data_IF_026608793391
#
_entry.id   IF_026608793391
#
_cell.length_a   1.000
_cell.length_b   1.000
_cell.length_c   1.000
_cell.angle_alpha   90.00
_cell.angle_beta   90.00
_cell.angle_gamma   90.00
#
_symmetry.space_group_name_H-M   'P 1'
#
loop_
_entity.id
_entity.type
_entity.pdbx_description
1 polymer ?
#
# COMPACT_ATOMS: atom_id res chain seq x y z
N UNK A 1 17.42 30.28 -28.67
CA UNK A 1 18.71 28.98 -28.74
C UNK A 1 19.28 29.45 -29.56
N UNK A 2 20.51 28.53 -28.69
CA UNK A 2 21.33 28.51 -30.27
C UNK A 2 21.85 27.12 -29.83
N UNK A 3 21.71 26.51 -31.29
CA UNK A 3 22.77 24.90 -30.61
C UNK A 3 23.89 25.02 -31.39
N UNK A 4 25.20 24.04 -31.14
CA UNK A 4 26.51 24.21 -31.29
C UNK A 4 26.38 22.60 -31.56
N UNK A 5 26.52 22.11 -32.90
CA UNK A 5 27.02 20.67 -33.47
C UNK A 5 28.63 20.95 -33.58
N UNK A 6 28.85 19.38 -34.10
CA UNK A 6 30.20 19.04 -34.29
C UNK A 6 31.19 19.46 -33.15
N UNK A 7 32.48 19.46 -33.86
CA UNK A 7 33.59 19.83 -33.23
C UNK A 7 33.33 20.92 -31.79
N UNK A 8 32.71 21.83 -32.05
CA UNK A 8 32.36 23.08 -31.19
C UNK A 8 31.52 22.42 -30.25
N UNK A 9 30.59 21.93 -30.31
CA UNK A 9 29.79 20.92 -29.26
C UNK A 9 30.70 19.95 -28.43
N UNK A 10 31.33 19.16 -29.06
CA UNK A 10 32.62 18.30 -28.51
C UNK A 10 33.08 18.99 -27.37
N UNK A 11 33.57 20.36 -28.31
CA UNK A 11 34.70 21.17 -27.21
C UNK A 11 33.95 22.09 -26.32
N UNK A 12 32.72 22.43 -26.11
CA UNK A 12 31.98 22.98 -25.20
C UNK A 12 31.64 21.72 -23.95
N UNK A 13 31.18 20.51 -24.28
CA UNK A 13 31.10 19.30 -23.43
C UNK A 13 32.29 18.68 -22.82
N UNK A 14 33.64 19.20 -23.17
CA UNK A 14 34.75 18.52 -22.30
C UNK A 14 35.31 19.66 -21.44
N UNK A 15 34.65 21.10 -21.41
CA UNK A 15 34.93 22.02 -20.37
C UNK A 15 33.54 22.30 -19.55
N UNK A 16 33.08 20.93 -19.60
CA UNK A 16 31.87 21.48 -18.48
C UNK A 16 31.03 22.04 -19.06
N UNK A 17 30.49 22.51 -20.34
CA UNK A 17 29.52 23.67 -20.50
C UNK A 17 28.60 23.29 -21.83
N UNK A 18 26.97 23.54 -21.41
CA UNK A 18 25.89 23.12 -22.77
C UNK A 18 26.16 23.18 -23.82
N UNK A 19 25.49 22.47 -24.88
CA UNK A 19 25.67 22.52 -26.38
C UNK A 19 24.98 23.21 -26.86
N UNK A 20 23.73 23.00 -25.74
CA UNK A 20 22.31 24.53 -26.14
C UNK A 20 22.94 25.59 -25.31
N UNK A 21 23.07 26.69 -25.88
CA UNK A 21 22.96 28.06 -25.20
C UNK A 21 21.38 29.11 -25.26
N UNK A 22 21.15 29.71 -24.59
CA UNK A 22 20.04 30.44 -24.62
C UNK A 22 20.39 31.88 -24.27
N UNK A 23 20.22 32.88 -24.86
CA UNK A 23 20.24 34.49 -24.70
C UNK A 23 20.63 34.36 -23.40
N UNK A 24 21.24 35.14 -22.78
CA UNK A 24 21.56 35.64 -21.56
C UNK A 24 20.11 36.88 -21.39
N UNK A 25 19.81 36.88 -19.91
CA UNK A 25 19.69 37.60 -19.34
C UNK A 25 17.70 37.02 -20.02
N UNK A 26 17.71 36.25 -21.22
CA UNK A 26 16.48 36.02 -21.71
C UNK A 26 15.15 35.17 -20.62
N UNK A 27 13.66 35.56 -20.32
CA UNK A 27 13.20 34.78 -19.83
C UNK A 27 12.89 33.53 -20.75
N UNK A 28 13.34 32.27 -19.98
CA UNK A 28 12.85 30.79 -20.80
C UNK A 28 11.82 30.49 -19.62
N UNK A 29 11.12 30.97 -18.77
CA UNK A 29 9.64 30.82 -18.27
C UNK A 29 8.71 31.15 -19.28
N UNK A 30 7.40 29.99 -19.88
CA UNK A 30 6.80 29.69 -20.55
C UNK A 30 7.31 30.21 -22.30
N UNK A 31 8.65 30.24 -22.40
CA UNK A 31 9.00 30.35 -23.36
C UNK A 31 9.07 29.52 -24.95
N UNK A 32 8.34 29.57 -25.67
CA UNK A 32 8.09 28.80 -26.39
C UNK A 32 8.34 29.23 -28.07
N UNK A 33 8.19 28.01 -28.85
CA UNK A 33 8.55 28.18 -30.38
C UNK A 33 7.40 27.66 -31.08
N UNK A 34 6.49 27.95 -31.93
CA UNK A 34 5.89 27.19 -32.37
C UNK A 34 6.14 26.77 -33.94
N UNK A 35 6.22 25.86 -34.74
CA UNK A 35 6.06 24.87 -35.89
C UNK A 35 4.56 25.01 -36.31
N UNK A 36 4.15 26.15 -37.32
CA UNK A 36 2.92 25.77 -38.11
C UNK A 36 2.01 26.93 -37.19
N UNK A 37 0.69 27.20 -37.87
CA UNK A 37 0.08 27.78 -36.74
C UNK A 37 -0.83 27.71 -36.03
N UNK A 38 -0.87 28.13 -35.06
CA UNK A 38 -1.94 28.15 -33.66
C UNK A 38 -3.55 28.11 -34.17
N UNK A 39 -3.93 27.24 -34.64
CA UNK A 39 -5.21 27.09 -34.64
C UNK A 39 -6.32 26.53 -33.58
N UNK A 40 -7.36 27.32 -33.55
CA UNK A 40 -8.36 27.12 -31.97
C UNK A 40 -8.63 25.97 -32.14
N UNK A 41 -9.08 25.09 -31.15
CA UNK A 41 -9.47 23.31 -31.25
C UNK A 41 -8.79 22.18 -32.32
N UNK A 42 -7.46 23.08 -32.66
CA UNK A 42 -6.89 21.85 -33.08
C UNK A 42 -6.02 21.02 -32.64
N UNK A 43 -5.00 20.09 -33.31
CA UNK A 43 -4.19 19.14 -32.04
C UNK A 43 -3.19 20.00 -31.87
N UNK A 44 -2.35 20.22 -30.86
CA UNK A 44 -0.90 20.67 -31.15
C UNK A 44 -0.08 19.49 -30.50
N UNK A 45 0.96 19.39 -30.83
CA UNK A 45 1.88 18.56 -29.98
C UNK A 45 2.84 19.86 -29.33
N UNK A 46 3.25 19.27 -27.76
CA UNK A 46 4.30 19.82 -27.34
C UNK A 46 5.70 19.32 -27.30
N UNK A 47 6.73 19.85 -27.59
CA UNK A 47 7.72 18.95 -27.59
C UNK A 47 9.14 19.47 -27.00
N UNK A 48 9.90 18.83 -26.08
CA UNK A 48 11.40 19.51 -25.61
C UNK A 48 12.02 20.19 -26.46
N UNK A 49 12.44 20.15 -27.56
CA UNK A 49 12.68 20.84 -28.96
C UNK A 49 12.27 21.00 -30.00
N UNK A 50 13.25 21.91 -30.98
CA UNK A 50 12.67 22.19 -32.43
C UNK A 50 12.79 21.10 -33.47
N UNK A 51 13.55 19.97 -33.08
CA UNK A 51 13.99 18.88 -33.97
C UNK A 51 12.34 18.45 -33.91
N UNK A 52 12.32 17.73 -32.54
CA UNK A 52 11.20 17.02 -32.28
C UNK A 52 9.58 17.86 -32.63
N UNK A 53 9.66 19.01 -32.32
CA UNK A 53 8.59 19.93 -33.04
C UNK A 53 8.62 19.85 -34.49
N UNK A 54 9.58 19.76 -35.45
CA UNK A 54 9.62 20.16 -36.71
C UNK A 54 9.37 18.82 -37.44
N UNK A 55 9.67 17.25 -37.22
CA UNK A 55 9.36 16.08 -37.26
C UNK A 55 7.45 16.12 -37.00
N UNK A 56 6.95 15.89 -36.01
CA UNK A 56 5.76 16.34 -35.66
C UNK A 56 4.78 16.94 -36.61
N UNK A 57 5.16 18.16 -37.05
CA UNK A 57 4.54 19.16 -37.78
C UNK A 57 4.93 18.12 -39.06
N UNK A 58 5.36 18.16 -39.44
CA UNK A 58 6.00 17.04 -41.15
C UNK A 58 5.37 15.90 -41.04
N UNK A 59 5.31 15.15 -39.93
CA UNK A 59 4.12 14.21 -39.83
C UNK A 59 2.26 14.31 -39.96
N UNK A 60 2.47 15.40 -39.22
CA UNK A 60 0.66 15.56 -38.93
C UNK A 60 0.42 16.86 -39.66
N UNK A 61 0.62 17.57 -39.99
CA UNK A 61 0.53 18.63 -40.40
C UNK A 61 0.14 19.96 -39.23
N UNK A 62 -0.36 19.30 -38.46
CA UNK A 62 -0.86 20.00 -37.10
C UNK A 62 0.49 20.70 -36.10
N UNK A 63 -0.14 22.10 -35.94
CA UNK A 63 1.13 23.20 -35.44
C UNK A 63 2.02 22.28 -34.06
N UNK A 64 3.29 22.19 -33.81
CA UNK A 64 3.76 21.78 -33.05
C UNK A 64 4.52 22.81 -32.61
N UNK A 65 4.89 22.45 -31.26
CA UNK A 65 5.67 23.68 -30.07
C UNK A 65 6.55 23.08 -29.35
N UNK A 66 8.09 23.57 -29.59
CA UNK A 66 8.94 23.78 -29.23
C UNK A 66 9.16 24.42 -27.63
N UNK A 67 9.48 23.77 -26.67
CA UNK A 67 9.32 24.15 -24.94
C UNK A 67 10.59 24.48 -24.77
N UNK A 68 11.81 24.86 -25.48
CA UNK A 68 13.03 24.87 -25.43
C UNK A 68 13.73 24.26 -23.54
N UNK A 69 13.54 23.02 -23.82
CA UNK A 69 13.88 22.29 -22.40
C UNK A 69 12.21 21.51 -21.73
N UNK A 70 12.60 20.28 -21.14
CA UNK A 70 11.37 19.45 -20.48
C UNK A 70 10.97 20.33 -19.15
N UNK A 71 11.75 20.82 -18.71
CA UNK A 71 11.03 21.41 -17.46
C UNK A 71 9.91 22.88 -17.55
N UNK A 72 10.18 23.15 -18.97
CA UNK A 72 9.54 24.47 -18.96
C UNK A 72 8.24 23.36 -20.00
N UNK A 73 8.05 22.05 -20.89
CA UNK A 73 6.58 21.55 -21.09
C UNK A 73 5.92 21.66 -20.26
N UNK A 74 5.33 21.62 -19.30
CA UNK A 74 4.41 21.70 -18.19
C UNK A 74 3.89 23.08 -18.18
N UNK A 75 5.14 24.49 -18.15
CA UNK A 75 4.38 25.90 -17.68
C UNK A 75 3.46 25.92 -19.46
N UNK A 76 4.25 25.43 -20.82
CA UNK A 76 3.67 25.95 -21.94
C UNK A 76 1.97 25.13 -21.70
N UNK A 77 1.99 24.16 -21.92
CA UNK A 77 0.85 23.30 -21.66
C UNK A 77 -0.03 24.25 -20.98
N UNK A 78 0.04 24.82 -19.40
CA UNK A 78 -0.66 25.31 -18.85
C UNK A 78 -1.09 26.97 -19.62
N UNK A 79 -0.41 27.01 -20.20
CA UNK A 79 -0.76 29.09 -21.27
C UNK A 79 -1.37 27.99 -22.27
N UNK A 80 -0.74 27.18 -22.70
CA UNK A 80 -1.88 27.21 -23.86
C UNK A 80 -3.41 26.31 -23.54
N UNK A 81 -3.59 25.52 -22.69
CA UNK A 81 -4.49 24.95 -22.05
C UNK A 81 -5.65 26.21 -21.80
N UNK A 82 -4.99 27.02 -20.92
CA UNK A 82 -5.96 28.58 -20.55
C UNK A 82 -5.89 29.47 -21.87
N UNK A 83 -5.39 29.47 -23.02
CA UNK A 83 -5.77 30.25 -24.26
C UNK A 83 -6.61 29.71 -24.79
N UNK A 84 -6.87 28.06 -25.41
CA UNK A 84 -7.28 27.11 -25.58
C UNK A 84 -7.90 25.73 -25.06
N UNK A 85 -9.12 26.23 -24.43
CA UNK A 85 -9.52 25.16 -23.28
C UNK A 85 -9.94 24.24 -24.32
N UNK A 86 -10.34 24.17 -25.13
CA UNK A 86 -10.81 22.83 -26.44
C UNK A 86 -9.61 22.01 -27.48
N UNK A 87 -8.54 23.46 -27.24
CA UNK A 87 -6.92 22.02 -27.71
C UNK A 87 -7.09 20.89 -28.05
N UNK A 88 -6.55 19.77 -28.23
CA UNK A 88 -6.28 18.64 -28.26
C UNK A 88 -4.27 18.69 -27.93
N UNK A 89 -4.24 18.75 -26.76
CA UNK A 89 -2.87 18.65 -26.53
C UNK A 89 -2.25 17.16 -26.21
N UNK A 90 -1.05 17.36 -26.97
CA UNK A 90 -0.39 15.86 -27.26
C UNK A 90 0.87 16.36 -26.31
N UNK A 91 1.84 15.40 -25.34
CA UNK A 91 2.60 15.72 -24.99
C UNK A 91 3.79 14.13 -25.47
N UNK A 92 4.97 14.94 -26.24
CA UNK A 92 5.87 14.10 -26.96
C UNK A 92 7.22 13.80 -25.98
N UNK A 93 7.42 13.07 -25.08
CA UNK A 93 8.41 12.79 -24.29
C UNK A 93 9.69 12.17 -25.07
N UNK A 94 10.78 12.47 -24.68
CA UNK A 94 12.02 11.57 -25.29
C UNK A 94 11.74 10.88 -24.24
N UNK A 95 12.35 9.37 -24.55
CA UNK A 95 12.35 8.39 -23.43
C UNK A 95 13.21 8.97 -22.15
N UNK A 96 12.42 8.24 -21.29
CA UNK A 96 13.61 8.62 -20.06
C UNK A 96 12.55 9.76 -19.24
N UNK A 97 11.52 10.56 -20.23
CA UNK A 97 11.09 11.42 -19.57
C UNK A 97 8.90 10.80 -19.63
N UNK A 98 8.76 9.83 -19.34
CA UNK A 98 7.56 9.13 -19.42
C UNK A 98 6.64 9.43 -17.66
N UNK A 99 7.22 9.34 -17.13
CA UNK A 99 6.63 9.68 -15.90
C UNK A 99 6.46 11.10 -15.41
N UNK A 100 6.98 11.79 -15.72
CA UNK A 100 7.25 13.39 -15.49
C UNK A 100 6.20 13.47 -16.70
N UNK A 101 5.90 13.35 -17.90
CA UNK A 101 5.16 13.24 -18.99
C UNK A 101 3.53 12.94 -18.70
N UNK A 102 3.52 11.97 -17.72
CA UNK A 102 2.42 11.23 -17.07
C UNK A 102 1.62 12.41 -16.45
N UNK A 103 2.34 13.17 -15.02
CA UNK A 103 2.32 13.78 -14.59
C UNK A 103 1.48 15.08 -14.68
N UNK A 104 2.54 16.00 -16.45
CA UNK A 104 1.91 16.90 -16.90
C UNK A 104 0.77 16.99 -17.06
N UNK A 105 0.53 15.65 -18.21
CA UNK A 105 -1.18 14.95 -18.55
C UNK A 105 -1.92 15.36 -17.51
N UNK A 106 -2.22 14.52 -16.51
CA UNK A 106 -2.90 14.52 -15.67
C UNK A 106 -3.19 16.44 -15.04
N UNK A 107 -2.23 16.93 -14.64
CA UNK A 107 -2.19 18.04 -14.28
C UNK A 107 -3.03 19.42 -15.04
N UNK A 108 -2.77 18.94 -16.48
CA UNK A 108 -3.29 19.91 -17.70
C UNK A 108 -4.22 19.45 -18.51
N UNK A 109 -4.66 18.02 -18.63
CA UNK A 109 -5.61 17.49 -19.21
C UNK A 109 -5.13 16.98 -20.75
N UNK A 110 -4.20 16.30 -20.88
CA UNK A 110 -3.16 16.59 -22.00
C UNK A 110 -3.44 14.79 -22.80
N UNK A 111 -3.44 14.78 -23.48
CA UNK A 111 -2.57 12.97 -24.28
C UNK A 111 -0.78 13.17 -24.35
N UNK A 112 -0.60 11.71 -24.26
CA UNK A 112 0.81 11.49 -24.36
C UNK A 112 1.04 10.73 -25.40
N UNK A 113 1.70 10.88 -25.69
CA UNK A 113 2.44 9.80 -27.53
C UNK A 113 3.91 9.30 -26.57
N UNK A 114 4.08 8.51 -26.43
CA UNK A 114 4.96 7.85 -25.58
C UNK A 114 5.94 6.75 -27.11
N UNK A 115 6.89 7.29 -26.70
CA UNK A 115 7.90 6.85 -27.83
C UNK A 115 8.08 4.90 -27.69
N UNK A 116 8.43 4.19 -28.90
CA UNK A 116 8.07 2.98 -28.40
C UNK A 116 9.22 2.23 -27.41
N UNK A 117 8.61 1.36 -27.13
CA UNK A 117 9.59 0.66 -25.71
C UNK A 117 10.66 -0.06 -26.14
N UNK A 118 11.72 0.01 -25.78
CA UNK A 118 13.24 -0.44 -25.65
C UNK A 118 14.06 0.65 -26.46
N UNK A 119 13.71 1.53 -26.66
CA UNK A 119 14.65 2.86 -27.27
C UNK A 119 15.47 3.24 -26.25
N UNK A 120 16.49 3.56 -26.87
CA UNK A 120 17.44 3.87 -26.18
C UNK A 120 17.27 5.60 -24.98
N UNK A 121 17.84 6.15 -24.35
CA UNK A 121 17.70 7.09 -23.27
C UNK A 121 17.69 8.50 -24.19
N UNK A 122 16.56 9.31 -24.32
CA UNK A 122 16.65 10.44 -24.88
C UNK A 122 16.63 10.47 -26.68
N UNK A 123 15.85 8.99 -27.26
CA UNK A 123 15.56 8.75 -28.59
C UNK A 123 13.82 9.59 -28.45
N UNK A 124 14.23 10.75 -29.23
CA UNK A 124 12.82 11.34 -29.97
C UNK A 124 12.03 11.14 -30.65
N UNK A 125 11.45 11.54 -30.99
CA UNK A 125 10.23 11.95 -32.01
C UNK A 125 10.96 12.03 -33.67
N UNK A 126 12.15 13.10 -34.02
CA UNK A 126 12.58 13.18 -34.79
C UNK A 126 13.66 11.83 -35.23
N UNK A 127 14.29 11.35 -34.17
CA UNK A 127 14.99 10.06 -34.15
C UNK A 127 14.05 8.70 -34.98
N UNK A 128 12.50 8.61 -33.95
CA UNK A 128 11.68 7.77 -34.56
C UNK A 128 11.45 8.04 -36.07
N UNK A 129 11.20 9.54 -36.70
CA UNK A 129 10.48 9.84 -37.91
C UNK A 129 11.64 9.76 -38.66
N UNK A 130 12.85 9.91 -38.72
CA UNK A 130 14.37 9.30 -39.53
C UNK A 130 14.25 8.03 -39.87
N UNK A 131 14.01 7.21 -38.87
CA UNK A 131 14.22 5.60 -38.95
C UNK A 131 12.79 5.31 -39.43
N UNK A 132 11.83 5.48 -39.17
CA UNK A 132 10.73 4.45 -39.70
C UNK A 132 9.74 5.47 -40.27
N UNK A 133 9.88 6.23 -40.77
CA UNK A 133 8.94 7.40 -41.51
C UNK A 133 7.77 8.14 -40.59
N UNK A 134 7.65 9.28 -41.55
CA UNK A 134 6.81 10.44 -40.79
C UNK A 134 5.32 9.28 -40.48
N UNK A 135 5.16 8.79 -41.37
CA UNK A 135 3.52 7.94 -41.26
C UNK A 135 3.68 7.28 -39.98
N UNK A 136 4.15 6.67 -39.42
CA UNK A 136 4.76 5.72 -38.02
C UNK A 136 4.88 6.86 -37.01
N UNK A 137 5.26 7.93 -37.11
CA UNK A 137 5.45 8.93 -35.85
C UNK A 137 3.64 9.60 -36.24
N UNK A 138 3.08 9.94 -37.32
CA UNK A 138 1.68 10.78 -37.85
C UNK A 138 0.53 9.58 -36.57
N UNK A 139 0.44 8.12 -36.78
CA UNK A 139 -0.06 7.13 -35.91
C UNK A 139 0.20 7.12 -34.74
N UNK A 140 1.58 7.08 -34.02
CA UNK A 140 1.39 7.36 -32.85
C UNK A 140 1.27 8.76 -31.87
N UNK A 141 0.73 10.21 -32.72
CA UNK A 141 0.50 11.19 -32.74
C UNK A 141 -0.80 10.91 -32.23
N UNK A 142 -1.99 10.23 -33.59
CA UNK A 142 -3.30 9.94 -33.65
C UNK A 142 -3.77 9.07 -32.31
N UNK A 143 -2.71 7.74 -31.98
CA UNK A 143 -3.19 7.13 -31.48
C UNK A 143 -2.62 8.06 -29.87
N UNK A 144 -1.95 8.97 -29.56
CA UNK A 144 -2.04 9.12 -28.30
C UNK A 144 -3.13 9.62 -27.24
N UNK A 145 -3.03 8.99 -26.04
CA UNK A 145 -4.32 8.47 -25.22
C UNK A 145 -3.80 10.07 -23.65
N UNK A 146 -5.05 10.51 -23.15
CA UNK A 146 -4.39 11.12 -21.62
C UNK A 146 -4.65 9.68 -20.91
N UNK A 147 -3.40 9.95 -20.00
CA UNK A 147 -3.14 8.65 -18.99
C UNK A 147 -4.37 8.57 -18.07
N UNK A 148 -4.28 7.42 -17.44
CA UNK A 148 -6.03 6.92 -16.76
C UNK A 148 -5.47 8.45 -15.37
N UNK A 149 -6.81 8.73 -15.15
CA UNK A 149 -6.51 9.49 -13.71
C UNK A 149 -6.00 8.57 -12.70
N UNK A 150 -5.13 9.01 -11.98
CA UNK A 150 -5.54 8.19 -10.29
C UNK A 150 -6.69 7.99 -9.60
N UNK A 151 -6.79 6.72 -10.18
CA UNK A 151 -7.77 6.50 -8.34
C UNK A 151 -8.10 7.18 -7.45
N UNK A 152 -8.92 7.97 -7.32
CA UNK A 152 -9.19 8.76 -5.52
C UNK A 152 -8.27 7.87 -4.95
N UNK A 153 -8.00 8.30 -3.74
CA UNK A 153 -7.07 7.62 -2.85
C UNK A 153 -8.57 7.43 -1.59
N UNK A 154 -9.25 8.38 -1.39
CA UNK A 154 -10.40 8.23 -0.92
C UNK A 154 -11.82 7.47 -1.85
N UNK A 155 -12.75 6.67 -1.31
CA UNK A 155 -13.78 6.17 -2.14
C UNK A 155 -15.02 6.86 -0.76
N UNK A 156 -16.27 7.75 -1.77
CA UNK A 156 -17.32 8.13 -0.51
C UNK A 156 -17.90 7.54 -1.02
N UNK A 157 -18.80 6.83 -0.06
CA UNK A 157 -19.91 5.55 -0.30
C UNK A 157 -21.48 6.52 -0.02
N UNK A 158 -22.26 6.66 -0.93
CA UNK A 158 -23.77 6.65 -0.61
C UNK A 158 -24.67 5.90 -0.03
N UNK A 159 -25.98 6.66 0.35
CA UNK A 159 -26.55 5.63 1.55
C UNK A 159 -27.17 4.20 0.75
N UNK A 160 -27.06 4.41 -0.39
CA UNK A 160 -27.48 3.39 -1.87
C UNK A 160 -26.30 2.02 -1.32
N UNK A 161 -25.21 2.56 -1.54
CA UNK A 161 -24.20 1.99 -1.80
C UNK A 161 -23.41 1.12 0.21
N UNK A 162 -23.93 1.84 0.91
CA UNK A 162 -23.71 2.01 2.52
C UNK A 162 -24.85 0.78 2.57
N UNK A 163 -25.99 0.09 2.03
CA UNK A 163 -26.89 -0.36 1.96
C UNK A 163 -26.56 -2.12 1.77
N UNK A 164 -25.72 -1.92 0.91
CA UNK A 164 -25.47 -2.63 -0.41
C UNK A 164 -24.14 -3.52 0.00
N UNK A 165 -23.48 -2.80 1.72
CA UNK A 165 -22.15 -3.33 1.79
C UNK A 165 -22.37 -4.76 2.58
N UNK A 166 -21.36 -5.68 2.18
CA UNK A 166 -21.66 -7.37 2.87
C UNK A 166 -21.96 -7.08 4.28
N UNK A 167 -22.71 -7.97 4.93
CA UNK A 167 -23.04 -7.93 5.83
C UNK A 167 -21.75 -8.58 6.64
N UNK A 168 -21.68 -8.13 8.05
CA UNK A 168 -20.47 -8.28 9.37
C UNK A 168 -20.22 -9.65 9.16
N UNK A 169 -18.73 -10.27 8.88
CA UNK A 169 -18.44 -11.47 8.93
C UNK A 169 -17.72 -12.16 10.10
N UNK A 170 -17.76 -12.98 10.54
CA UNK A 170 -17.53 -13.13 11.48
C UNK A 170 -16.53 -14.49 11.44
N UNK A 171 -15.19 -14.21 12.46
CA UNK A 171 -14.22 -15.62 12.52
C UNK A 171 -14.46 -16.62 13.08
N UNK A 172 -15.11 -16.27 14.00
CA UNK A 172 -15.70 -17.14 15.74
C UNK A 172 -16.55 -16.52 16.00
N UNK A 173 -18.08 -16.43 15.48
CA UNK A 173 -19.04 -15.73 15.55
C UNK A 173 -19.51 -14.93 17.40
N UNK A 174 -19.90 -13.85 16.72
CA UNK A 174 -19.59 -13.46 18.36
C UNK A 174 -18.66 -12.72 19.21
N UNK A 175 -17.80 -13.35 18.93
CA UNK A 175 -16.61 -13.72 19.78
C UNK A 175 -15.07 -12.40 18.92
N UNK A 176 -14.77 -12.93 17.51
CA UNK A 176 -14.01 -12.37 17.04
C UNK A 176 -14.47 -12.28 15.43
N UNK A 177 -14.04 -10.59 14.78
CA UNK A 177 -14.75 -10.32 13.49
C UNK A 177 -13.88 -11.34 12.88
N UNK A 178 -14.20 -11.20 11.23
CA UNK A 178 -13.25 -11.79 10.33
C UNK A 178 -12.04 -11.25 10.01
N UNK A 179 -12.10 -9.57 9.95
CA UNK A 179 -11.24 -8.23 9.39
C UNK A 179 -11.19 -7.51 10.87
N UNK A 180 -9.99 -7.18 11.23
CA UNK A 180 -9.74 -6.36 12.16
C UNK A 180 -8.28 -6.28 13.33
N UNK A 181 -8.46 -5.66 14.20
CA UNK A 181 -7.71 -5.44 14.87
C UNK A 181 -8.21 -6.16 16.62
N UNK A 182 -7.76 -7.51 17.25
CA UNK A 182 -8.50 -8.10 18.40
C UNK A 182 -7.39 -8.30 19.51
N UNK A 183 -7.40 -8.39 20.57
CA UNK A 183 -6.90 -8.52 22.26
C UNK A 183 -7.19 -9.78 22.26
N UNK A 184 -6.18 -10.35 23.30
CA UNK A 184 -6.22 -11.69 23.78
C UNK A 184 -5.59 -11.81 24.85
N UNK A 185 -5.85 -11.39 26.09
CA UNK A 185 -4.77 -10.55 27.25
C UNK A 185 -5.70 -11.24 28.75
N UNK A 186 -5.21 -11.33 29.75
CA UNK A 186 -5.04 -11.37 31.13
C UNK A 186 -3.96 -11.54 31.97
N UNK A 187 -4.19 -12.02 33.28
CA UNK A 187 -2.16 -11.99 33.75
C UNK A 187 -1.64 -13.07 33.19
N UNK A 188 -0.53 -13.18 33.84
CA UNK A 188 0.28 -14.14 33.88
C UNK A 188 -0.27 -15.57 34.06
N UNK A 189 0.12 -16.44 33.12
CA UNK A 189 0.15 -17.96 33.44
C UNK A 189 -0.92 -18.22 34.00
N UNK A 190 -2.53 -17.24 33.44
CA UNK A 190 -3.69 -17.49 32.86
C UNK A 190 -4.06 -18.59 31.85
N UNK A 191 -3.21 -18.73 31.01
CA UNK A 191 -3.42 -19.83 30.25
C UNK A 191 -3.58 -19.22 28.82
N UNK A 192 -3.66 -18.27 28.36
CA UNK A 192 -3.31 -17.51 27.44
C UNK A 192 -2.99 -17.99 26.26
N UNK A 193 -1.46 -18.35 26.20
CA UNK A 193 -1.12 -18.77 24.81
C UNK A 193 -1.67 -20.00 24.58
N UNK A 194 -2.33 -20.96 25.55
CA UNK A 194 -2.59 -22.19 25.28
C UNK A 194 -4.33 -22.09 24.20
N UNK A 195 -4.64 -20.92 25.12
CA UNK A 195 -6.18 -20.87 24.40
C UNK A 195 -6.18 -20.34 23.28
N UNK A 196 -4.94 -19.27 22.96
CA UNK A 196 -5.01 -18.66 21.92
C UNK A 196 -4.57 -19.83 20.61
N UNK A 197 -3.47 -20.69 21.26
CA UNK A 197 -3.40 -21.82 19.67
C UNK A 197 -4.55 -22.35 19.81
N UNK A 198 -5.32 -23.10 21.08
CA UNK A 198 -6.51 -24.11 20.41
C UNK A 198 -7.52 -22.97 19.89
N UNK A 199 -7.26 -21.84 20.04
CA UNK A 199 -8.71 -21.17 19.30
C UNK A 199 -7.78 -21.31 17.51
N UNK A 200 -6.91 -20.69 17.27
CA UNK A 200 -6.33 -20.93 15.99
C UNK A 200 -5.99 -21.88 15.29
N UNK A 201 -6.08 -22.79 15.99
CA UNK A 201 -6.21 -24.44 15.66
C UNK A 201 -7.83 -24.78 15.04
N UNK A 202 -8.52 -23.83 15.87
CA UNK A 202 -10.09 -24.16 15.40
C UNK A 202 -10.49 -23.09 14.38
N UNK A 203 -9.80 -21.79 14.17
CA UNK A 203 -9.99 -21.62 13.11
C UNK A 203 -9.18 -22.04 11.72
N UNK A 204 -8.11 -22.70 12.06
CA UNK A 204 -7.19 -23.22 10.58
C UNK A 204 -8.54 -24.05 10.29
N UNK A 205 -8.86 -25.03 10.87
CA UNK A 205 -10.05 -26.07 10.25
C UNK A 205 -11.22 -25.56 10.45
N UNK A 206 -11.61 -24.41 10.51
CA UNK A 206 -13.09 -24.43 10.83
C UNK A 206 -13.79 -24.94 11.47
N UNK A 207 -13.40 -25.64 12.42
CA UNK A 207 -14.16 -26.34 13.86
C UNK A 207 -14.45 -25.43 15.01
N UNK A 208 -15.94 -25.76 15.89
CA UNK A 208 -16.40 -25.32 16.55
C UNK A 208 -15.60 -25.22 17.83
N UNK A 209 -15.47 -23.40 18.24
CA UNK A 209 -14.57 -23.23 19.55
C UNK A 209 -15.50 -22.91 20.81
N UNK A 210 -15.84 -23.65 21.45
CA UNK A 210 -16.38 -23.44 23.15
C UNK A 210 -18.11 -23.30 22.39
N UNK A 211 -18.62 -23.79 21.70
CA UNK A 211 -19.53 -23.83 20.79
C UNK A 211 -20.28 -23.19 20.11
N UNK A 212 -19.00 -21.81 19.86
CA UNK A 212 -18.92 -20.61 18.94
C UNK A 212 -19.11 -21.51 17.25
N UNK A 213 -19.79 -20.97 16.16
CA UNK A 213 -19.49 -21.06 15.15
C UNK A 213 -18.15 -20.32 14.45
N UNK A 214 -17.10 -21.20 13.96
CA UNK A 214 -16.19 -20.44 13.12
C UNK A 214 -16.22 -20.54 12.08
N UNK A 215 -15.71 -19.93 11.32
CA UNK A 215 -15.28 -19.60 9.81
C UNK A 215 -13.91 -20.08 9.16
N UNK A 216 -13.41 -21.23 8.97
CA UNK A 216 -12.18 -21.46 8.84
C UNK A 216 -11.15 -20.31 7.68
N UNK A 217 -10.03 -20.26 8.32
CA UNK A 217 -9.29 -18.72 7.63
C UNK A 217 -8.11 -19.45 7.38
N UNK A 218 -6.81 -19.54 6.86
CA UNK A 218 -5.41 -19.63 7.15
C UNK A 218 -5.10 -18.86 8.48
N UNK A 219 -4.08 -19.78 9.45
CA UNK A 219 -3.82 -18.54 10.25
C UNK A 219 -2.04 -18.75 10.64
N UNK A 220 -1.63 -17.45 10.81
CA UNK A 220 -0.04 -17.53 10.99
C UNK A 220 -0.13 -17.18 12.36
N UNK A 221 0.86 -18.14 13.53
CA UNK A 221 1.33 -17.97 14.68
C UNK A 221 2.33 -17.53 14.72
N UNK A 222 2.65 -16.31 15.36
CA UNK A 222 3.82 -15.42 15.62
C UNK A 222 4.37 -16.33 17.18
N UNK A 223 4.92 -16.83 17.42
CA UNK A 223 5.52 -17.57 18.38
C UNK A 223 6.55 -16.76 19.32
N UNK A 224 6.49 -15.59 20.12
CA UNK A 224 7.39 -14.76 20.17
C UNK A 224 7.84 -15.15 21.85
N UNK A 225 7.73 -15.85 22.35
CA UNK A 225 7.80 -16.26 23.62
C UNK A 225 7.06 -17.58 23.94
N UNK A 226 8.60 -18.22 24.35
CA UNK A 226 8.77 -19.31 24.61
C UNK A 226 9.07 -20.62 23.61
N UNK A 227 9.57 -20.09 22.67
CA UNK A 227 9.75 -21.03 21.03
C UNK A 227 9.68 -22.54 21.43
N UNK A 228 10.83 -22.37 22.38
CA UNK A 228 11.62 -23.77 22.84
C UNK A 228 10.48 -25.15 22.96
N UNK A 229 9.41 -24.03 24.13
CA UNK A 229 8.49 -25.18 24.11
C UNK A 229 7.08 -25.68 23.52
N UNK A 230 7.41 -25.20 22.08
CA UNK A 230 6.02 -24.71 21.39
C UNK A 230 6.07 -26.18 21.01
N UNK A 231 7.04 -27.00 20.41
CA UNK A 231 6.56 -28.50 20.02
C UNK A 231 6.21 -29.54 20.83
N UNK A 232 6.23 -29.25 22.52
CA UNK A 232 5.96 -29.85 23.14
C UNK A 232 4.14 -29.23 23.58
N UNK A 233 3.74 -28.04 23.02
CA UNK A 233 2.36 -28.01 23.00
C UNK A 233 1.29 -28.17 21.70
N UNK A 234 2.37 -28.45 21.39
CA UNK A 234 1.92 -29.10 19.76
C UNK A 234 1.47 -30.21 19.59
N UNK A 235 2.10 -30.91 20.44
CA UNK A 235 2.07 -32.57 21.20
C UNK A 235 1.09 -32.48 21.79
N UNK A 236 1.08 -32.00 23.05
CA UNK A 236 0.06 -31.89 23.83
C UNK A 236 -1.47 -31.61 23.30
N UNK A 237 -1.34 -30.97 22.06
CA UNK A 237 -2.66 -30.26 21.56
C UNK A 237 -3.49 -31.21 20.56
N UNK A 238 -2.24 -32.43 19.93
CA UNK A 238 -2.58 -33.31 19.07
C UNK A 238 -2.85 -34.68 20.13
N UNK A 239 -2.30 -34.87 20.73
CA UNK A 239 -2.78 -35.46 22.11
C UNK A 239 -4.05 -35.96 22.88
N UNK A 240 -3.96 -34.32 23.21
CA UNK A 240 -5.64 -34.05 23.60
C UNK A 240 -6.43 -33.90 22.13
N UNK A 241 -6.36 -33.86 20.97
CA UNK A 241 -7.34 -33.70 20.66
C UNK A 241 -7.66 -34.82 19.83
N UNK A 242 -6.71 -36.12 19.80
CA UNK A 242 -6.61 -37.31 18.95
C UNK A 242 -6.08 -36.64 17.64
N UNK A 243 -5.83 -35.59 16.75
CA UNK A 243 -5.74 -36.12 15.75
C UNK A 243 -4.38 -34.56 15.38
N UNK A 244 -3.46 -34.96 14.62
CA UNK A 244 -2.72 -33.89 13.78
C UNK A 244 -3.56 -32.08 13.92
N UNK A 245 -1.98 -32.06 13.88
CA UNK A 245 -2.33 -29.75 13.70
C UNK A 245 -2.90 -29.92 12.28
N UNK A 246 -3.65 -28.61 12.19
CA UNK A 246 -4.01 -28.43 11.20
C UNK A 246 -3.35 -27.96 9.57
N UNK A 247 -3.37 -28.23 8.74
CA UNK A 247 -2.73 -28.00 7.59
C UNK A 247 -2.84 -26.00 7.37
N UNK A 248 -4.18 -26.00 7.95
CA UNK A 248 -3.64 -24.31 7.91
C UNK A 248 -3.51 -23.94 9.14
N UNK A 249 -2.97 -24.31 9.98
CA UNK A 249 -2.04 -23.66 11.34
C UNK A 249 0.07 -23.21 11.04
N UNK A 250 -0.02 -22.20 10.54
CA UNK A 250 1.93 -21.62 10.31
C UNK A 250 2.11 -21.26 11.44
N UNK A 251 3.34 -21.63 11.88
CA UNK A 251 4.44 -21.01 12.95
C UNK A 251 5.42 -20.52 12.48
N UNK A 252 5.24 -19.27 13.34
CA UNK A 252 6.47 -18.36 12.47
C UNK A 252 7.59 -18.56 14.34
N UNK A 253 8.43 -18.70 14.34
CA UNK A 253 9.18 -19.10 15.72
C UNK A 253 10.51 -17.94 15.63
N UNK A 254 10.63 -16.94 14.56
CA UNK A 254 11.84 -16.45 14.44
C UNK A 254 11.13 -15.23 14.63
N UNK A 255 12.39 -14.09 15.57
CA UNK A 255 12.30 -12.81 15.83
C UNK A 255 11.52 -12.04 14.90
N UNK A 256 10.29 -11.28 15.83
CA UNK A 256 9.63 -10.60 14.81
C UNK A 256 9.41 -8.67 15.63
N UNK A 257 9.80 -7.67 14.98
CA UNK A 257 9.52 -6.59 15.85
C UNK A 257 8.03 -5.64 15.16
N UNK A 258 7.11 -5.57 15.61
CA UNK A 258 5.70 -5.06 15.41
C UNK A 258 6.09 -3.54 15.00
N UNK A 259 7.28 -2.72 15.42
CA UNK A 259 7.47 -1.40 15.72
C UNK A 259 8.63 -1.02 14.44
N UNK A 260 9.04 -2.12 13.89
CA UNK A 260 10.02 -2.47 12.82
C UNK A 260 8.69 -2.22 11.08
N UNK A 261 9.23 -1.75 10.71
CA UNK A 261 8.04 -1.46 9.35
C UNK A 261 8.57 -2.53 8.57
N UNK A 262 9.91 -2.79 8.19
CA UNK A 262 10.18 -3.56 7.47
C UNK A 262 9.81 -5.37 8.10
N UNK A 263 9.66 -5.92 9.02
CA UNK A 263 9.96 -6.89 9.33
C UNK A 263 7.96 -6.88 9.04
N UNK A 264 7.13 -5.66 9.28
CA UNK A 264 5.64 -5.97 9.32
C UNK A 264 5.85 -5.96 7.29
N UNK A 265 6.35 -5.72 6.67
CA UNK A 265 6.33 -5.76 5.40
C UNK A 265 6.59 -7.45 4.65
N UNK A 266 7.57 -7.85 5.56
CA UNK A 266 8.14 -9.03 5.29
C UNK A 266 7.05 -10.11 6.04
N UNK A 267 6.52 -9.61 6.89
CA UNK A 267 5.65 -10.82 7.08
C UNK A 267 4.07 -11.22 6.32
N UNK A 268 3.64 -9.73 6.51
CA UNK A 268 2.61 -9.30 5.53
C UNK A 268 2.94 -10.69 3.99
N UNK A 269 4.02 -10.21 3.21
CA UNK A 269 4.29 -10.96 1.98
C UNK A 269 3.91 -12.19 1.82
N UNK A 270 4.57 -12.92 3.37
CA UNK A 270 4.20 -14.47 3.48
C UNK A 270 2.75 -14.84 3.94
N UNK A 271 2.19 -13.72 4.62
CA UNK A 271 0.88 -14.29 4.87
C UNK A 271 -0.24 -14.36 4.28
N UNK A 272 -0.95 -15.44 3.94
CA UNK A 272 -1.92 -15.78 2.98
C UNK A 272 -3.62 -14.50 3.01
N UNK A 273 -3.70 -14.36 2.39
CA UNK A 273 -4.75 -13.05 1.98
C UNK A 273 -6.15 -13.86 2.86
N UNK A 274 -6.48 -12.71 3.72
CA UNK A 274 -7.91 -12.84 4.55
C UNK A 274 -7.71 -14.24 5.85
N UNK A 275 -5.69 -14.41 5.95
CA UNK A 275 -5.30 -14.76 7.32
C UNK A 275 -5.84 -14.15 8.68
N UNK A 276 -5.95 -15.10 9.80
CA UNK A 276 -5.91 -14.59 10.99
C UNK A 276 -4.39 -14.68 11.36
N UNK A 277 -3.81 -13.50 12.35
CA UNK A 277 -2.49 -13.59 12.54
C UNK A 277 -2.44 -13.00 13.74
N UNK A 278 -1.85 -14.21 15.12
CA UNK A 278 -1.60 -14.03 16.02
C UNK A 278 -0.58 -13.93 16.33
N UNK A 279 -0.21 -12.75 17.51
CA UNK A 279 1.11 -12.13 17.72
C UNK A 279 1.47 -12.55 19.31
N UNK A 280 2.01 -13.83 19.68
CA UNK A 280 2.18 -13.96 21.13
C UNK A 280 3.57 -14.00 21.50
N UNK A 281 3.88 -12.72 21.97
CA UNK A 281 3.13 -11.57 22.90
C UNK A 281 3.22 -10.49 22.45
N UNK A 282 2.53 -9.68 22.50
CA UNK A 282 2.74 -8.25 22.08
C UNK A 282 3.75 -7.40 22.80
N UNK A 283 4.15 -7.75 24.12
CA UNK A 283 5.68 -7.51 24.89
C UNK A 283 6.68 -7.39 23.83
N UNK A 284 6.65 -8.73 23.42
CA UNK A 284 7.81 -9.35 22.58
C UNK A 284 7.94 -8.55 21.26
N UNK A 285 7.26 -8.43 20.65
CA UNK A 285 6.83 -7.39 19.45
C UNK A 285 7.39 -6.19 19.57
N UNK A 286 7.48 -5.85 20.51
CA UNK A 286 7.60 -4.16 20.83
C UNK A 286 7.84 -4.35 22.14
N UNK A 287 9.35 -4.75 22.31
CA UNK A 287 10.23 -4.37 23.35
C UNK A 287 11.22 -3.48 24.00
N UNK A 288 11.03 -2.46 22.95
CA UNK A 288 11.63 -1.23 23.66
C UNK A 288 10.22 0.03 24.06
N UNK A 289 9.41 -0.12 23.28
CA UNK A 289 7.86 0.93 23.51
C UNK A 289 7.41 0.25 25.01
N UNK A 290 7.52 1.95 25.71
CA UNK A 290 6.48 1.63 26.91
C UNK A 290 5.13 2.05 26.67
N UNK A 291 4.30 0.91 27.39
CA UNK A 291 2.93 -0.20 27.26
C UNK A 291 2.24 1.55 27.71
N UNK A 292 2.57 2.19 28.77
CA UNK A 292 2.12 3.35 29.21
C UNK A 292 1.99 4.79 27.85
N UNK A 293 2.91 4.89 27.19
CA UNK A 293 3.36 6.51 26.43
C UNK A 293 2.00 5.68 25.53
N UNK A 294 1.25 6.96 25.46
CA UNK A 294 0.17 7.29 24.51
C UNK A 294 1.11 7.29 22.87
N UNK A 295 2.34 7.92 22.94
CA UNK A 295 2.63 7.78 21.79
C UNK A 295 3.29 6.29 20.94
N UNK A 296 3.99 5.38 22.02
CA UNK A 296 4.46 4.69 21.47
C UNK A 296 3.04 3.34 20.95
N UNK A 297 2.40 3.53 22.01
CA UNK A 297 0.88 2.90 21.80
C UNK A 297 0.23 3.00 20.42
N UNK A 298 0.80 4.48 19.70
CA UNK A 298 -0.41 4.35 18.52
C UNK A 298 0.87 3.89 17.68
N UNK A 299 2.01 3.79 17.77
CA UNK A 299 2.93 3.59 16.74
C UNK A 299 2.40 1.77 16.80
N UNK A 300 2.71 1.02 17.80
CA UNK A 300 2.01 -0.25 17.60
C UNK A 300 0.91 -0.40 16.97
N UNK A 301 -0.07 0.46 17.10
CA UNK A 301 -1.26 0.67 16.77
C UNK A 301 -1.47 0.64 14.71
N UNK A 302 -1.47 1.54 15.12
CA UNK A 302 -0.52 1.80 13.47
C UNK A 302 -0.02 0.77 12.82
N UNK A 303 0.90 0.14 13.49
CA UNK A 303 1.99 -1.47 12.92
C UNK A 303 1.00 -2.42 12.91
N UNK A 304 0.22 -2.72 13.45
CA UNK A 304 -0.74 -3.50 13.29
C UNK A 304 -2.07 -3.47 12.56
N UNK A 305 -2.62 -2.08 12.54
CA UNK A 305 -3.28 -1.99 11.13
C UNK A 305 -2.68 -1.73 10.06
N UNK A 306 -1.21 -1.89 10.09
CA UNK A 306 -0.75 -1.56 8.51
C UNK A 306 -0.53 -3.12 8.10
N UNK A 307 -0.22 -4.15 9.41
CA UNK A 307 0.00 -5.75 9.25
C UNK A 307 -1.66 -6.27 8.62
N UNK A 308 -2.90 -5.79 9.30
CA UNK A 308 -4.23 -5.99 8.91
C UNK A 308 -4.66 -5.63 7.72
N UNK A 309 -4.16 -4.44 7.34
CA UNK A 309 -4.33 -3.94 5.81
C UNK A 309 -3.88 -4.80 4.91
N UNK A 310 -2.43 -5.04 4.68
CA UNK A 310 -1.64 -5.57 4.32
C UNK A 310 -2.41 -7.01 3.82
N UNK A 311 -2.54 -8.38 5.00
CA UNK A 311 -3.18 -9.12 5.27
C UNK A 311 -4.71 -9.14 4.56
N UNK A 312 -5.05 -8.35 4.71
CA UNK A 312 -6.49 -8.21 4.57
C UNK A 312 -7.56 -8.72 5.52
N UNK A 313 -6.70 -9.63 7.02
CA UNK A 313 -7.30 -10.58 7.58
C UNK A 313 -8.07 -9.97 9.14
N UNK A 314 -7.57 -10.92 10.03
CA UNK A 314 -8.21 -10.55 11.54
C UNK A 314 -5.86 -10.34 12.04
N UNK A 315 -5.75 -9.61 12.88
CA UNK A 315 -4.68 -9.41 13.82
C UNK A 315 -5.01 -9.62 15.04
N UNK A 316 -4.53 -10.42 15.85
CA UNK A 316 -4.99 -10.98 17.51
C UNK A 316 -3.59 -10.93 18.18
N UNK A 317 -3.31 -9.72 18.88
CA UNK A 317 -2.52 -9.77 20.01
C UNK A 317 -2.76 -10.12 21.12
N UNK A 318 -1.61 -10.98 21.63
CA UNK A 318 -1.80 -11.84 22.85
C UNK A 318 -1.25 -10.60 23.82
N UNK A 319 -1.59 -10.33 24.89
CA UNK A 319 -1.18 -9.20 25.84
C UNK A 319 -1.47 -9.44 27.25
N UNK A 320 -0.83 -8.68 28.21
CA UNK A 320 -0.90 -9.22 29.31
C UNK A 320 -1.70 -8.02 29.96
N UNK A 321 -2.51 -8.43 31.24
CA UNK A 321 -3.36 -6.72 32.63
C UNK A 321 -2.10 -6.79 32.98
N UNK A 322 -2.03 -5.33 33.47
CA UNK A 322 -1.10 -4.57 34.55
C UNK A 322 -1.43 -5.51 36.17
N UNK A 323 -0.63 -5.33 36.68
CA UNK A 323 -0.72 -5.27 38.57
C UNK A 323 -1.58 -5.54 38.85
N UNK A 324 -2.70 -4.50 38.49
CA UNK A 324 -4.18 -4.38 39.13
C UNK A 324 -4.99 -4.63 38.31
N UNK A 325 -5.14 -5.89 38.09
CA UNK A 325 -5.89 -6.91 37.53
C UNK A 325 -7.77 -6.41 37.01
N UNK A 326 -8.06 -5.51 38.21
CA UNK A 326 -9.40 -4.94 37.97
C UNK A 326 -9.29 -3.86 36.77
N UNK A 327 -8.30 -3.49 36.65
CA UNK A 327 -8.32 -2.36 35.56
C UNK A 327 -8.23 -2.51 33.80
N UNK A 328 -8.49 -3.99 33.49
CA UNK A 328 -8.05 -4.50 32.51
C UNK A 328 -6.62 -5.06 31.45
N UNK A 329 -6.85 -4.55 30.54
CA UNK A 329 -5.61 -4.66 29.57
C UNK A 329 -4.64 -3.52 30.02
N UNK A 330 -3.56 -4.24 30.31
CA UNK A 330 -2.53 -3.35 30.24
C UNK A 330 -2.09 -2.67 29.27
N UNK A 331 -1.66 -1.58 29.55
CA UNK A 331 -1.36 -0.29 29.07
C UNK A 331 -2.08 0.89 28.60
N UNK A 332 -1.71 2.12 27.73
CA UNK A 332 -2.17 2.75 27.91
C UNK A 332 -3.80 2.77 26.85
N UNK A 333 -5.02 3.47 27.68
CA UNK A 333 -6.47 2.86 27.15
C UNK A 333 -6.67 3.01 25.74
N UNK A 334 -5.66 3.43 24.82
CA UNK A 334 -6.36 3.50 23.97
C UNK A 334 -5.74 2.14 22.81
N UNK A 335 -5.19 0.99 23.58
CA UNK A 335 -5.32 -0.08 22.71
C UNK A 335 -6.11 -0.83 22.94
N UNK A 336 -7.12 -1.15 24.08
CA UNK A 336 -8.20 -1.57 24.29
C UNK A 336 -9.35 -0.57 23.53
N UNK A 337 -9.44 0.68 24.00
CA UNK A 337 -10.12 1.44 22.65
C UNK A 337 -9.80 1.08 21.05
N UNK A 338 -8.88 0.76 20.73
CA UNK A 338 -8.40 0.37 19.10
C UNK A 338 -9.29 -0.46 18.43
N UNK A 339 -9.45 -1.42 19.81
CA UNK A 339 -9.51 -3.56 19.28
C UNK A 339 -10.94 -3.12 19.33
N UNK A 340 -11.47 -3.96 17.75
CA UNK A 340 -12.82 -4.57 17.50
C UNK A 340 -13.70 -5.48 18.21
N UNK A 341 -12.47 -6.45 18.39
CA UNK A 341 -12.65 -7.71 19.54
C UNK A 341 -11.70 -7.86 20.94
N UNK A 342 -12.18 -8.15 22.04
CA UNK A 342 -11.51 -8.41 23.29
C UNK A 342 -11.71 -9.54 24.15
N UNK A 343 -11.06 -10.84 24.37
CA UNK A 343 -10.80 -11.44 25.12
C UNK A 343 -9.86 -11.46 26.26
N UNK A 344 -10.49 -11.42 27.64
CA UNK A 344 -10.03 -11.70 28.89
C UNK A 344 -9.96 -13.11 29.19
N UNK A 345 -8.90 -12.97 29.35
CA UNK A 345 -8.45 -14.92 30.56
C UNK A 345 -8.35 -14.32 31.85
N UNK A 346 -9.12 -15.16 32.47
CA UNK A 346 -8.88 -14.94 34.02
C UNK A 346 -8.35 -16.40 34.60
N UNK A 347 -7.86 -16.29 35.71
CA UNK A 347 -7.53 -17.31 36.92
C UNK A 347 -7.78 -17.44 38.03
N UNK A 348 -8.43 -17.74 38.83
CA UNK A 348 -8.50 -18.18 40.31
C UNK A 348 -8.30 -19.37 40.26
N UNK A 349 -7.00 -19.48 41.34
CA UNK A 349 -6.45 -20.79 41.82
C UNK A 349 -6.30 -21.56 40.61
N UNK A 350 -7.24 -23.19 40.31
CA UNK A 350 -7.02 -23.73 39.13
C UNK A 350 -8.29 -23.52 38.07
N UNK A 351 -9.11 -23.09 38.59
CA UNK A 351 -10.35 -22.69 37.80
C UNK A 351 -9.66 -21.37 36.56
N UNK A 352 -10.12 -21.95 35.18
CA UNK A 352 -10.03 -20.85 34.47
C UNK A 352 -10.79 -20.64 33.51
N UNK A 353 -10.83 -19.25 33.55
CA UNK A 353 -12.47 -18.82 32.24
C UNK A 353 -11.58 -17.59 31.58
N UNK A 354 -12.82 -17.79 30.65
CA UNK A 354 -11.99 -16.28 29.22
C UNK A 354 -14.06 -15.88 28.81
N UNK A 355 -13.47 -14.91 28.87
CA UNK A 355 -14.88 -14.19 28.85
C UNK A 355 -14.46 -13.07 27.33
N UNK A 356 -15.70 -12.34 26.55
CA UNK A 356 -15.89 -11.70 25.83
C UNK A 356 -15.98 -10.41 26.33
N UNK A 357 -15.04 -9.72 26.75
CA UNK A 357 -14.91 -8.24 27.13
C UNK A 357 -15.32 -7.00 26.58
N UNK A 358 -14.65 -7.18 25.24
CA UNK A 358 -15.34 -6.40 24.29
C UNK A 358 -15.71 -7.17 22.84
N UNK A 359 -16.82 -6.37 22.38
CA UNK A 359 -16.92 -6.67 20.99
C UNK A 359 -17.92 -5.59 21.16
N UNK A 360 -17.10 -5.12 19.36
CA UNK A 360 -17.77 -3.62 18.72
C UNK A 360 -19.36 -3.59 17.97
N UNK A 361 -19.11 -4.80 17.16
CA UNK A 361 -20.37 -4.85 16.83
C UNK A 361 -21.12 -6.13 17.04
N UNK A 362 -21.09 -6.85 18.44
CA UNK A 362 -21.77 -8.06 19.17
C UNK A 362 -21.89 -7.87 20.55
N UNK A 363 -22.43 -8.36 21.27
CA UNK A 363 -22.98 -8.68 22.53
C UNK A 363 -21.20 -9.30 23.20
N UNK A 364 -20.87 -8.65 24.37
CA UNK A 364 -19.88 -8.65 25.62
C UNK A 364 -20.25 -9.37 26.60
N UNK A 365 -19.49 -10.02 27.52
CA UNK A 365 -19.83 -10.35 28.99
C UNK A 365 -20.44 -12.09 28.89
N UNK A 366 -20.57 -12.86 27.70
CA UNK A 366 -20.40 -14.12 27.84
C UNK A 366 -19.38 -14.77 28.03
N UNK A 367 -18.96 -16.03 28.77
CA UNK A 367 -18.12 -16.07 29.53
C UNK A 367 -18.30 -17.91 29.75
N UNK A 368 -17.02 -18.24 29.38
CA UNK A 368 -16.35 -19.57 29.54
C UNK A 368 -15.13 -20.40 30.51
N UNK A 369 -16.05 -21.36 30.97
CA UNK A 369 -14.69 -22.03 31.94
C UNK A 369 -13.65 -23.01 30.89
N UNK A 370 -12.63 -22.98 31.67
CA UNK A 370 -11.85 -24.09 30.35
C UNK A 370 -10.64 -24.30 31.36
N UNK A 371 -10.61 -25.97 31.14
CA UNK A 371 -8.95 -26.76 32.04
C UNK A 371 -7.81 -26.70 31.22
N UNK A 372 -6.94 -26.83 31.54
CA UNK A 372 -5.27 -27.10 30.95
C UNK A 372 -5.18 -28.16 31.74
N UNK A 373 -5.22 -29.08 30.90
CA UNK A 373 -4.83 -30.68 30.99
C UNK A 373 -3.15 -31.15 30.60
N UNK A 374 -2.37 -31.38 31.73
CA UNK A 374 -0.91 -31.81 31.78
C UNK A 374 -0.39 -33.11 31.49
#
# INVERSE_FOLDING_TARGET
>A
QCVTTGDTAARLKAKGKKAKLNLPGAPMARASFAVGELVPGAPVALCEGVGTAWACWQATGHPAVACFGWGNVGKVAEALRQRDAAARLVLVPDVGKEESAAEIAQAVGCAVAYMPQGEAQNFDANDLAQREGHDVLAALLEAATEPPKPEPRYKLLGADELRDLPPLAWRVRGVLPAVGLAALYGPSASGKSFLAFDMAAAIAEGQRWFDCRVEAAPVVYAALEGEAGFKLRAQAWEVSRGRALPDGLRMMLQPFKLTDGQDVLDLAAVVPDGAVVVVDTLNRAAPTADENSSRDMGEILEAAKLLQALTRGLVVLVHHTGKDSARGLRGHSSLFAAMDAAIEVSREGDRREWKVAKSKDGQDGEAHPFKLHV
#
